data_IF_725548765979
#
_entry.id   IF_725548765979
#
_cell.length_a   1.000
_cell.length_b   1.000
_cell.length_c   1.000
_cell.angle_alpha   90.00
_cell.angle_beta   90.00
_cell.angle_gamma   90.00
#
_symmetry.space_group_name_H-M   'P 1'
#
loop_
_entity.id
_entity.type
_entity.pdbx_description
1 polymer ?
#
# COMPACT_ATOMS: atom_id res chain seq x y z
N UNK A 1 -41.02 -4.09 -21.99
CA UNK A 1 -39.32 -3.20 -21.81
C UNK A 1 -39.42 -2.80 -20.21
N UNK A 2 -38.75 -3.06 -18.75
CA UNK A 2 -39.02 -2.66 -17.52
C UNK A 2 -37.27 -2.52 -17.87
N UNK A 3 -37.52 -0.78 -16.91
CA UNK A 3 -36.00 -0.43 -16.38
C UNK A 3 -35.74 -0.25 -14.98
N UNK A 4 -34.65 -0.71 -14.35
CA UNK A 4 -34.52 -0.53 -13.11
C UNK A 4 -34.58 1.14 -12.83
N UNK A 5 -35.45 1.18 -11.79
CA UNK A 5 -35.62 2.96 -11.14
C UNK A 5 -34.36 3.39 -10.64
N UNK A 6 -34.84 4.29 -9.78
CA UNK A 6 -33.06 5.05 -9.07
C UNK A 6 -31.79 3.77 -7.89
N UNK A 7 -30.93 3.87 -8.14
CA UNK A 7 -29.97 3.43 -7.37
C UNK A 7 -30.62 3.67 -6.13
N UNK A 8 -30.21 2.15 -5.46
CA UNK A 8 -30.49 1.71 -3.98
C UNK A 8 -29.11 2.74 -2.89
N UNK A 9 -29.79 2.91 -2.00
CA UNK A 9 -28.47 3.33 -1.50
C UNK A 9 -27.91 1.81 -0.38
N UNK A 10 -26.37 1.72 -0.35
CA UNK A 10 -25.73 1.10 0.06
C UNK A 10 -24.25 1.66 1.09
N UNK A 11 -24.64 0.78 1.93
CA UNK A 11 -24.06 1.41 3.40
C UNK A 11 -22.35 1.52 2.86
N UNK A 12 -21.92 2.54 2.72
CA UNK A 12 -20.65 3.29 2.77
C UNK A 12 -20.10 2.95 1.61
N UNK A 13 -20.72 3.59 1.01
CA UNK A 13 -20.51 3.14 -0.91
C UNK A 13 -21.47 4.79 -1.65
N UNK A 14 -20.80 4.75 -2.40
CA UNK A 14 -21.52 6.04 -3.09
C UNK A 14 -21.43 5.10 -5.18
N UNK A 15 -22.32 5.13 -5.86
CA UNK A 15 -22.17 4.90 -7.41
C UNK A 15 -21.20 5.84 -8.04
N UNK A 16 -20.34 5.51 -9.16
CA UNK A 16 -19.85 6.32 -10.03
C UNK A 16 -20.02 7.38 -10.31
N UNK A 17 -19.67 8.57 -10.95
CA UNK A 17 -20.29 9.75 -10.96
C UNK A 17 -20.86 9.37 -12.18
N UNK A 18 -20.38 9.04 -13.07
CA UNK A 18 -21.18 8.64 -14.66
C UNK A 18 -22.60 8.14 -14.30
N UNK A 19 -22.51 7.44 -13.35
CA UNK A 19 -23.84 6.66 -13.29
C UNK A 19 -24.88 7.30 -12.11
N UNK A 20 -24.01 8.07 -11.41
CA UNK A 20 -24.72 8.65 -9.92
C UNK A 20 -25.88 9.65 -10.33
N UNK A 21 -26.06 10.02 -11.51
CA UNK A 21 -27.57 11.21 -11.62
C UNK A 21 -28.19 10.81 -12.83
N UNK A 22 -27.96 9.10 -12.93
CA UNK A 22 -29.09 8.46 -13.81
C UNK A 22 -30.14 7.68 -12.96
N UNK A 23 -31.36 8.28 -13.31
CA UNK A 23 -32.70 8.03 -12.91
C UNK A 23 -33.54 6.45 -13.51
N UNK A 24 -33.10 6.22 -14.47
CA UNK A 24 -33.37 5.06 -15.12
C UNK A 24 -32.62 4.18 -16.20
N UNK A 25 -32.11 2.76 -15.75
CA UNK A 25 -31.71 1.67 -16.42
C UNK A 25 -32.25 0.41 -17.35
N UNK A 26 -31.57 0.52 -18.17
CA UNK A 26 -32.46 -0.70 -19.13
C UNK A 26 -32.22 -2.05 -18.10
N UNK A 27 -32.78 -3.29 -18.60
CA UNK A 27 -32.64 -4.17 -17.65
C UNK A 27 -31.70 -5.22 -18.74
N UNK A 28 -30.30 -5.21 -17.59
CA UNK A 28 -28.94 -5.90 -17.83
C UNK A 28 -28.09 -4.90 -17.98
N UNK A 29 -28.36 -3.62 -17.51
CA UNK A 29 -27.37 -2.67 -16.88
C UNK A 29 -26.89 -2.59 -15.55
N UNK A 30 -25.27 -2.87 -15.57
CA UNK A 30 -24.51 -2.51 -14.36
C UNK A 30 -24.18 -1.65 -13.52
N UNK A 31 -24.24 -1.28 -12.47
CA UNK A 31 -23.56 -0.35 -12.13
C UNK A 31 -22.70 -0.49 -10.89
N UNK A 32 -21.44 0.17 -10.80
CA UNK A 32 -20.43 -0.12 -9.71
C UNK A 32 -20.34 0.88 -8.73
N UNK A 33 -20.20 0.98 -7.54
CA UNK A 33 -20.06 1.55 -6.76
C UNK A 33 -18.54 1.92 -6.11
N UNK A 34 -18.33 2.55 -5.42
CA UNK A 34 -16.91 2.75 -4.55
C UNK A 34 -17.20 3.09 -2.99
N UNK A 35 -16.21 2.64 -2.56
CA UNK A 35 -16.07 2.96 -1.06
C UNK A 35 -16.00 4.93 -0.68
N UNK A 36 -17.00 5.09 0.39
CA UNK A 36 -16.94 6.97 0.45
C UNK A 36 -15.74 6.28 1.31
N UNK A 37 -15.02 8.02 1.30
CA UNK A 37 -13.81 8.22 1.98
C UNK A 37 -13.62 7.85 3.53
N UNK A 38 -12.58 7.18 3.83
CA UNK A 38 -12.34 6.52 5.00
C UNK A 38 -13.03 4.64 4.93
N UNK A 39 -13.48 4.35 4.31
CA UNK A 39 -13.70 3.03 3.67
C UNK A 39 -12.71 2.40 2.59
N UNK A 40 -12.65 0.95 2.49
CA UNK A 40 -12.63 0.48 1.55
C UNK A 40 -12.60 -1.12 0.98
N UNK A 41 -12.97 -1.34 -0.10
CA UNK A 41 -13.51 -2.16 -1.00
C UNK A 41 -12.67 -3.48 -0.40
N UNK A 42 -13.73 -4.68 0.73
CA UNK A 42 -13.57 -5.88 1.25
C UNK A 42 -13.00 -6.21 0.21
N UNK A 43 -12.02 -7.65 0.39
CA UNK A 43 -11.18 -8.54 -0.41
C UNK A 43 -12.73 -9.46 -1.10
N UNK A 44 -12.79 -10.18 -2.21
CA UNK A 44 -13.72 -10.81 -2.66
C UNK A 44 -15.22 -10.52 -2.95
N UNK A 45 -15.70 -9.42 -2.35
CA UNK A 45 -16.96 -9.15 -2.51
C UNK A 45 -17.32 -8.03 -4.12
N UNK A 46 -18.49 -8.57 -4.51
CA UNK A 46 -18.62 -7.84 -5.51
C UNK A 46 -18.97 -6.13 -4.93
N UNK A 47 -18.78 -5.30 -5.97
CA UNK A 47 -19.17 -3.82 -5.86
C UNK A 47 -20.05 -3.10 -6.69
N UNK A 48 -21.24 -4.39 -7.30
CA UNK A 48 -21.53 -3.71 -8.71
C UNK A 48 -23.02 -4.49 -8.82
N UNK A 49 -23.89 -3.86 -8.73
CA UNK A 49 -25.12 -4.23 -8.95
C UNK A 49 -25.43 -4.52 -10.35
N UNK A 50 -27.06 -5.07 -10.84
CA UNK A 50 -27.55 -5.50 -11.87
C UNK A 50 -28.50 -5.02 -12.26
N UNK A 51 -29.41 -4.40 -12.91
CA UNK A 51 -30.81 -4.43 -13.27
C UNK A 51 -31.50 -5.65 -14.04
N UNK A 52 -32.07 -6.27 -12.80
CA UNK A 52 -32.79 -7.68 -13.04
C UNK A 52 -33.99 -7.88 -14.27
N UNK A 53 -34.05 -8.76 -15.25
CA UNK A 53 -35.31 -8.69 -15.90
C UNK A 53 -36.81 -8.88 -15.21
N UNK A 54 -36.87 -8.52 -14.08
CA UNK A 54 -37.90 -8.27 -13.48
C UNK A 54 -37.80 -6.84 -12.47
N UNK A 55 -37.14 -6.13 -13.33
CA UNK A 55 -36.93 -4.40 -13.20
C UNK A 55 -36.81 -4.20 -11.62
N UNK A 56 -35.73 -5.49 -10.64
CA UNK A 56 -34.92 -4.79 -9.30
C UNK A 56 -33.86 -4.62 -9.59
N UNK A 57 -33.09 -3.80 -8.71
CA UNK A 57 -31.57 -4.84 -8.57
C UNK A 57 -31.42 -5.96 -8.10
N UNK A 58 -30.34 -6.27 -8.02
CA UNK A 58 -29.59 -7.71 -7.81
C UNK A 58 -28.94 -7.36 -6.35
N UNK A 59 -29.09 -8.02 -5.34
CA UNK A 59 -28.94 -7.57 -3.84
C UNK A 59 -27.12 -7.68 -3.97
N UNK A 60 -26.27 -6.60 -3.56
CA UNK A 60 -25.37 -6.59 -3.04
C UNK A 60 -25.01 -6.21 -1.28
N UNK A 61 -24.36 -7.36 -0.71
CA UNK A 61 -23.28 -7.37 0.30
C UNK A 61 -22.80 -6.44 1.02
N UNK A 62 -22.82 -5.82 2.45
CA UNK A 62 -21.86 -5.03 2.72
C UNK A 62 -20.59 -5.14 1.99
N UNK A 63 -19.77 -4.14 1.32
CA UNK A 63 -18.39 -4.74 0.64
C UNK A 63 -17.54 -3.44 0.91
N UNK A 64 -18.08 -2.19 1.34
CA UNK A 64 -17.08 -1.34 2.12
C UNK A 64 -16.71 -1.72 4.01
N UNK A 65 -15.73 -1.83 4.02
CA UNK A 65 -15.13 -1.92 5.80
C UNK A 65 -14.13 -0.82 5.89
N UNK A 66 -13.80 -0.63 7.34
CA UNK A 66 -12.50 0.33 7.62
C UNK A 66 -11.72 -0.42 7.99
N UNK A 67 -10.43 0.18 7.14
CA UNK A 67 -8.96 -0.23 7.53
C UNK A 67 -7.97 0.89 7.40
N UNK A 68 -7.11 0.25 7.67
CA UNK A 68 -5.73 0.85 7.91
C UNK A 68 -5.49 1.79 6.55
N UNK A 69 -5.19 2.41 6.27
CA UNK A 69 -4.34 3.11 5.19
C UNK A 69 -3.33 2.37 4.55
N UNK A 70 -2.73 2.75 3.01
CA UNK A 70 -1.92 1.84 2.97
C UNK A 70 -0.55 1.99 3.84
N UNK A 71 0.11 0.64 4.19
CA UNK A 71 1.58 0.96 4.85
C UNK A 71 1.88 1.63 4.35
N UNK A 72 3.02 2.19 5.94
CA UNK A 72 3.92 4.01 5.31
C UNK A 72 5.21 3.32 4.67
N UNK A 73 5.11 4.16 4.17
CA UNK A 73 6.81 4.02 2.96
C UNK A 73 7.96 4.52 3.94
N UNK A 74 9.19 3.77 3.88
CA UNK A 74 10.27 3.68 4.30
C UNK A 74 11.44 4.04 4.18
N UNK A 75 12.93 4.55 4.19
CA UNK A 75 13.76 4.91 3.47
C UNK A 75 14.29 3.52 3.32
N UNK A 76 14.83 2.92 4.76
CA UNK A 76 15.88 1.48 5.08
C UNK A 76 14.91 0.54 4.22
N UNK A 77 13.73 -0.14 3.91
CA UNK A 77 12.76 -1.38 3.59
C UNK A 77 11.32 -0.68 2.44
N UNK A 78 11.30 -1.84 2.28
CA UNK A 78 9.48 -1.49 1.58
C UNK A 78 9.26 -2.47 1.44
N UNK A 79 7.34 -2.90 1.88
CA UNK A 79 6.31 -3.71 1.75
C UNK A 79 6.83 -4.91 1.32
N UNK A 80 6.84 -6.54 1.43
CA UNK A 80 6.76 -7.48 1.22
C UNK A 80 5.53 -7.59 -0.66
N UNK A 81 6.54 -8.23 -1.11
CA UNK A 81 5.43 -8.47 -2.14
C UNK A 81 3.84 -8.84 -1.64
N UNK A 82 4.57 -10.04 -0.83
CA UNK A 82 2.43 -10.56 -0.05
C UNK A 82 1.86 -9.51 -0.12
N UNK A 83 2.70 -8.87 1.11
CA UNK A 83 1.35 -7.82 1.64
C UNK A 83 0.66 -6.54 0.94
N UNK A 84 1.86 -6.09 -0.48
CA UNK A 84 1.39 -5.23 -1.41
C UNK A 84 0.46 -5.35 -1.87
N UNK A 85 0.26 -6.91 -1.88
CA UNK A 85 -1.05 -7.18 -3.30
C UNK A 85 -1.93 -7.00 -2.18
N UNK A 86 -2.78 -6.59 -1.02
CA UNK A 86 -3.31 -6.76 -0.26
C UNK A 86 -4.04 -5.11 -0.61
N UNK A 87 -5.17 -4.48 -0.55
CA UNK A 87 -5.96 -3.37 -0.78
C UNK A 87 -6.93 -2.95 0.39
N UNK A 88 -6.89 -4.39 1.21
CA UNK A 88 -7.60 -3.89 2.97
C UNK A 88 -6.50 -4.45 3.87
N UNK A 89 -6.51 -3.68 4.79
CA UNK A 89 -5.63 -3.65 6.40
C UNK A 89 -6.65 -3.87 7.25
N UNK A 90 -7.01 -5.06 7.76
CA UNK A 90 -7.98 -4.84 9.02
C UNK A 90 -7.14 -4.57 10.20
N UNK A 91 -7.87 -3.67 10.91
CA UNK A 91 -7.06 -4.08 12.55
C UNK A 91 -6.51 -5.53 12.99
N UNK A 92 -5.60 -4.92 13.54
CA UNK A 92 -4.49 -6.08 13.92
C UNK A 92 -3.63 -6.64 12.82
N UNK A 93 -3.99 -6.66 11.64
CA UNK A 93 -3.41 -6.77 10.23
C UNK A 93 -1.57 -6.67 10.57
N UNK A 94 -0.90 -7.42 10.04
CA UNK A 94 0.29 -7.22 9.99
C UNK A 94 1.34 -7.03 9.10
N UNK A 95 2.43 -5.78 8.89
CA UNK A 95 2.97 -6.19 7.62
C UNK A 95 4.21 -6.48 7.33
N UNK A 96 4.69 -7.52 6.83
CA UNK A 96 6.24 -7.37 6.86
C UNK A 96 7.29 -6.64 5.82
N UNK A 97 8.42 -6.19 6.39
CA UNK A 97 8.94 -4.80 5.22
C UNK A 97 10.18 -6.07 4.93
N UNK A 98 10.92 -5.52 3.87
CA UNK A 98 12.09 -6.22 3.55
C UNK A 98 13.03 -5.10 2.74
N UNK A 99 14.31 -5.60 3.72
CA UNK A 99 14.97 -4.06 3.30
C UNK A 99 15.67 -4.17 2.04
N UNK A 100 15.56 -2.52 1.63
CA UNK A 100 15.98 -2.03 0.71
C UNK A 100 17.27 -2.45 0.43
N UNK A 101 17.62 -2.46 -1.28
CA UNK A 101 19.32 -2.34 -1.97
C UNK A 101 20.22 -1.86 -1.01
N UNK A 102 20.78 -2.01 -0.87
CA UNK A 102 22.21 -1.10 0.33
C UNK A 102 21.67 -0.90 1.73
N UNK A 103 20.75 -1.91 1.88
CA UNK A 103 20.88 -2.39 3.50
C UNK A 103 20.73 -3.66 4.02
N UNK A 104 20.76 -3.77 5.13
CA UNK A 104 20.83 -5.46 5.44
C UNK A 104 20.26 -5.28 6.86
N UNK A 105 19.65 -6.42 7.23
CA UNK A 105 18.98 -6.26 8.40
C UNK A 105 20.21 -6.96 9.63
N UNK A 106 19.75 -6.03 10.96
CA UNK A 106 20.74 -6.09 12.00
C UNK A 106 20.21 -7.23 12.85
N UNK A 107 19.15 -8.14 12.41
CA UNK A 107 18.44 -8.95 13.43
C UNK A 107 17.83 -10.25 12.47
N UNK A 108 17.29 -11.42 13.36
CA UNK A 108 16.79 -12.49 12.69
C UNK A 108 15.49 -11.96 12.35
N UNK A 109 14.77 -11.15 12.70
CA UNK A 109 13.30 -10.87 12.54
C UNK A 109 13.19 -9.37 11.72
N UNK A 110 12.27 -9.43 10.69
CA UNK A 110 11.77 -8.59 9.71
C UNK A 110 11.00 -7.61 10.24
N UNK A 111 11.63 -5.97 9.61
CA UNK A 111 10.66 -4.85 10.29
C UNK A 111 9.51 -5.19 10.16
N UNK A 112 8.31 -5.36 10.81
CA UNK A 112 7.29 -5.38 10.57
C UNK A 112 6.12 -4.15 11.34
N UNK A 113 5.01 -3.71 10.98
CA UNK A 113 3.77 -2.63 11.00
C UNK A 113 2.53 -3.38 11.20
N UNK A 114 2.00 -2.81 12.11
CA UNK A 114 0.88 -3.64 12.47
C UNK A 114 -0.38 -2.41 13.07
N UNK A 115 -1.26 -3.00 11.77
CA UNK A 115 -3.08 -1.76 11.81
C UNK A 115 -3.08 -2.00 13.11
N UNK A 116 -3.51 -0.62 13.97
CA UNK A 116 -3.98 -0.23 15.17
C UNK A 116 -5.67 -0.29 15.51
N UNK A 117 -6.39 0.03 16.69
CA UNK A 117 -7.87 0.17 16.74
C UNK A 117 -8.22 1.23 15.94
N UNK A 118 -7.28 2.32 15.92
CA UNK A 118 -7.59 3.82 15.71
C UNK A 118 -7.53 3.87 14.34
N UNK A 119 -6.70 3.09 13.24
CA UNK A 119 -6.83 2.45 11.81
C UNK A 119 -5.63 3.53 11.61
N UNK A 120 -4.59 3.55 12.47
CA UNK A 120 -3.06 3.79 12.29
C UNK A 120 -2.28 2.53 12.13
N UNK A 121 -0.97 2.80 11.73
CA UNK A 121 -0.20 1.75 11.95
C UNK A 121 0.86 2.20 12.73
N UNK A 122 1.29 1.12 13.20
CA UNK A 122 2.43 1.36 14.63
C UNK A 122 4.08 1.32 13.63
N UNK A 123 4.59 2.49 14.36
CA UNK A 123 6.18 2.87 13.71
C UNK A 123 6.99 1.74 13.24
N UNK A 124 7.37 1.67 12.14
CA UNK A 124 8.24 0.39 11.39
C UNK A 124 9.44 0.53 12.12
N UNK A 125 10.25 -0.54 12.78
CA UNK A 125 11.20 -0.61 13.56
C UNK A 125 12.61 -0.20 12.45
N UNK A 126 13.76 0.11 12.91
CA UNK A 126 14.66 0.56 11.74
C UNK A 126 15.75 -0.89 11.91
N UNK A 127 15.58 -1.80 12.00
CA UNK A 127 16.26 -2.78 11.73
C UNK A 127 16.63 -3.07 10.37
N UNK A 128 16.81 -2.47 9.68
CA UNK A 128 17.47 -1.98 8.32
C UNK A 128 18.70 -1.08 8.35
N UNK A 129 19.44 -1.57 8.34
CA UNK A 129 20.64 -0.64 8.59
C UNK A 129 21.97 -0.30 7.46
N UNK A 130 22.32 0.48 6.94
CA UNK A 130 23.33 1.09 5.46
C UNK A 130 23.99 -0.08 5.52
N UNK A 131 24.24 -1.05 4.74
CA UNK A 131 25.37 -2.04 4.05
C UNK A 131 26.63 -1.18 4.26
N UNK A 132 28.08 -1.58 4.84
CA UNK A 132 29.11 -1.21 4.71
C UNK A 132 29.83 -1.54 3.13
N UNK A 133 30.44 -0.52 2.57
CA UNK A 133 31.14 -0.66 1.26
C UNK A 133 32.72 -1.27 1.51
N UNK A 134 32.97 -1.53 3.01
CA UNK A 134 34.14 -1.65 3.19
C UNK A 134 35.00 -0.78 3.12
N UNK A 135 36.28 -1.14 4.03
CA UNK A 135 37.66 0.01 3.85
C UNK A 135 37.94 -0.02 2.37
N UNK A 136 37.63 1.57 1.58
CA UNK A 136 38.83 1.54 0.11
C UNK A 136 39.74 1.48 0.32
N UNK A 137 40.31 0.60 -0.90
CA UNK A 137 41.92 0.35 -0.78
C UNK A 137 42.45 1.76 -1.37
N UNK A 138 43.66 2.23 -0.71
CA UNK A 138 44.33 3.09 -1.16
C UNK A 138 45.06 2.99 -2.53
N UNK A 139 44.94 4.26 -3.20
CA UNK A 139 45.59 4.26 -4.37
C UNK A 139 46.97 4.24 -4.95
N UNK A 140 47.87 4.08 -5.90
CA UNK A 140 49.33 3.87 -5.67
C UNK A 140 50.35 4.80 -5.56
N UNK A 141 49.22 5.72 -5.91
CA UNK A 141 50.35 7.43 -4.85
C UNK A 141 48.84 8.48 -4.49
N UNK A 142 48.48 7.51 -3.64
CA UNK A 142 47.72 8.63 -3.01
C UNK A 142 47.07 7.98 -1.33
N UNK A 143 45.97 8.57 -1.00
CA UNK A 143 45.37 8.00 0.34
C UNK A 143 43.69 8.90 0.06
N UNK A 144 42.93 7.40 0.58
CA UNK A 144 41.35 7.40 0.69
C UNK A 144 41.04 7.85 2.27
N UNK A 145 40.73 9.29 2.61
CA UNK A 145 40.83 10.09 3.33
C UNK A 145 39.21 10.00 3.27
N UNK A 146 38.73 8.83 4.70
CA UNK A 146 37.12 8.97 5.13
C UNK A 146 37.16 7.53 6.51
N UNK A 147 35.96 8.24 6.86
CA UNK A 147 35.56 8.03 8.51
C UNK A 147 34.27 7.40 8.17
N UNK A 148 33.00 7.40 7.36
CA UNK A 148 32.01 6.30 7.01
C UNK A 148 32.39 5.54 5.89
N UNK A 149 32.24 4.85 5.92
CA UNK A 149 32.40 3.39 5.20
C UNK A 149 30.40 2.67 4.38
N UNK A 150 29.54 3.36 5.11
CA UNK A 150 28.22 2.67 4.64
C UNK A 150 27.68 3.78 3.56
N UNK A 151 26.77 2.39 2.84
CA UNK A 151 26.07 3.23 1.95
C UNK A 151 26.00 4.99 2.03
N UNK A 152 26.14 5.29 0.72
CA UNK A 152 25.94 6.81 0.08
C UNK A 152 27.20 7.31 1.36
N UNK A 153 28.01 7.01 1.44
CA UNK A 153 28.82 8.33 2.17
C UNK A 153 30.04 8.24 1.04
N UNK A 154 30.89 9.74 1.30
CA UNK A 154 31.35 10.01 0.24
C UNK A 154 33.17 9.78 1.02
N UNK A 155 33.65 9.45 0.20
CA UNK A 155 35.75 9.51 0.22
C UNK A 155 35.93 10.34 -0.14
N UNK A 156 37.49 11.17 0.14
CA UNK A 156 37.97 12.21 -0.46
C UNK A 156 39.54 11.08 -0.87
N UNK A 157 39.85 11.40 -2.25
CA UNK A 157 41.24 11.25 -2.38
C UNK A 157 41.76 12.15 -2.66
N UNK A 158 43.03 11.89 -1.61
CA UNK A 158 44.44 12.61 -1.99
C UNK A 158 45.46 12.66 -2.43
N UNK A 159 46.24 12.46 -3.42
CA UNK A 159 47.29 12.55 -3.84
C UNK A 159 48.75 12.54 -3.60
N UNK A 160 49.72 11.85 -3.62
CA UNK A 160 51.06 12.00 -2.99
C UNK A 160 51.65 13.49 -4.08
N UNK A 161 52.18 14.40 -2.98
CA UNK A 161 53.02 15.28 -3.88
C UNK A 161 54.10 14.36 -4.79
N UNK A 162 54.14 15.32 -6.09
CA UNK A 162 55.17 14.84 -7.08
C UNK A 162 55.16 15.85 -7.74
#
# INVERSE_FOLDING_TARGET
>A
TGDCGPLPNISHAEPREDTKHQQSFSVGSTVTYSCVPGYTKLPFLSDTIQCLPNSQWSNLLEFCGRSCPRPPSVPFAGISPEDQRQNFYAVNTTVRYICRLGYENTTDQPPTSTCLDNLTWTKVPELCRRKSCGVPANPERGQVITNDHLLGARANVVCDRG
#
